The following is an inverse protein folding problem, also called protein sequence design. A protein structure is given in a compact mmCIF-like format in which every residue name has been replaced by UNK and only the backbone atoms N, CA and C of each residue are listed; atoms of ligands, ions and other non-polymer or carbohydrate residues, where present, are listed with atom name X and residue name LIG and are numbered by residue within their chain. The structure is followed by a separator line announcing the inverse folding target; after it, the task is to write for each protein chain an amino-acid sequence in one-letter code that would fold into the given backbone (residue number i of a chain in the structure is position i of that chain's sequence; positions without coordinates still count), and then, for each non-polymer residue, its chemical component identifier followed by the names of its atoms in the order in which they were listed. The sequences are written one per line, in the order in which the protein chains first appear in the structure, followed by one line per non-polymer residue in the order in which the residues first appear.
data_IF_810793357689
#
_entry.id   IF_810793357689
#
_cell.length_a   1.000
_cell.length_b   1.000
_cell.length_c   1.000
_cell.angle_alpha   90.00
_cell.angle_beta   90.00
_cell.angle_gamma   90.00
#
_symmetry.space_group_name_H-M   'P 1'
#
loop_
_entity.id
_entity.type
_entity.pdbx_description
1 polymer ?
#
# COMPACT_ATOMS: atom_id res chain seq x y z
N UNK A 1 -6.57 -17.24 5.68
CA UNK A 1 -6.99 -17.05 4.19
C UNK A 1 -7.78 -15.72 4.41
N UNK A 2 -7.64 -14.79 3.36
CA UNK A 2 -8.48 -13.79 3.25
C UNK A 2 -9.12 -14.00 1.72
N UNK A 3 -10.00 -13.95 1.62
CA UNK A 3 -11.17 -14.43 0.80
C UNK A 3 -10.84 -13.77 -0.54
N UNK A 4 -10.90 -14.30 -1.99
CA UNK A 4 -10.97 -13.64 -3.04
C UNK A 4 -11.08 -12.43 -3.52
N UNK A 5 -12.39 -12.00 -3.01
CA UNK A 5 -12.30 -10.45 -3.40
C UNK A 5 -12.31 -9.66 -2.52
N UNK A 6 -11.58 -9.85 -1.15
CA UNK A 6 -10.59 -9.13 -0.28
C UNK A 6 -9.32 -9.24 -1.06
N UNK A 7 -9.06 -10.31 -1.23
CA UNK A 7 -7.45 -10.17 -1.69
C UNK A 7 -7.12 -9.34 -3.42
N UNK A 8 -8.14 -8.76 -4.24
CA UNK A 8 -8.31 -8.37 -4.99
C UNK A 8 -8.60 -7.43 -5.14
N UNK A 9 -9.92 -6.82 -3.84
CA UNK A 9 -9.44 -5.43 -3.41
C UNK A 9 -8.07 -4.28 -2.79
N UNK A 10 -7.47 -5.44 -1.97
CA UNK A 10 -6.18 -5.26 -1.36
C UNK A 10 -5.23 -5.03 -2.09
N UNK A 11 -5.71 -6.17 -3.65
CA UNK A 11 -3.83 -5.62 -4.09
C UNK A 11 -4.12 -3.99 -4.68
N UNK A 12 -5.65 -4.21 -5.58
CA UNK A 12 -6.03 -2.73 -5.91
C UNK A 12 -5.20 -1.34 -5.11
N UNK A 13 -5.83 -1.75 -3.55
CA UNK A 13 -5.52 -1.05 -2.69
C UNK A 13 -4.18 -0.46 -3.09
N UNK A 14 -3.40 -1.55 -2.36
CA UNK A 14 -2.08 -1.04 -2.53
C UNK A 14 -1.35 -0.52 -3.57
N UNK A 15 -1.64 -1.14 -4.97
CA UNK A 15 -1.15 -0.49 -6.38
C UNK A 15 -1.68 0.96 -6.40
N UNK A 16 -3.11 1.13 -5.48
CA UNK A 16 -3.23 2.79 -6.14
C UNK A 16 -2.20 3.73 -4.64
N UNK A 17 -2.50 3.00 -3.79
CA UNK A 17 -1.35 3.49 -2.34
C UNK A 17 0.01 3.57 -2.92
N UNK A 18 0.73 2.66 -3.14
CA UNK A 18 2.12 2.43 -3.67
C UNK A 18 2.40 3.47 -4.48
N UNK A 19 1.71 3.64 -5.72
CA UNK A 19 2.74 3.69 -7.00
C UNK A 19 1.74 4.78 -7.72
N UNK A 20 0.59 5.61 -7.30
CA UNK A 20 -0.16 6.75 -7.95
C UNK A 20 0.22 7.84 -6.88
N UNK A 21 0.11 7.41 -5.70
CA UNK A 21 -0.51 8.54 -4.23
C UNK A 21 -0.23 8.06 -2.93
N UNK A 22 0.99 7.98 -3.18
CA UNK A 22 1.42 7.40 -1.63
C UNK A 22 2.07 8.52 -0.65
N UNK A 23 1.87 9.69 -0.46
CA UNK A 23 1.86 11.18 0.47
C UNK A 23 0.56 11.23 0.32
N UNK A 24 -0.48 11.05 -0.06
CA UNK A 24 -1.99 11.11 0.37
C UNK A 24 -2.52 9.96 1.31
N UNK A 25 -1.69 9.22 1.49
CA UNK A 25 -1.75 8.36 2.88
C UNK A 25 -0.77 8.42 3.64
N UNK A 26 0.15 9.46 3.52
CA UNK A 26 1.75 9.65 4.26
C UNK A 26 2.47 8.65 4.05
N UNK A 27 2.14 7.72 3.34
CA UNK A 27 3.36 6.69 3.42
C UNK A 27 4.49 7.18 2.46
N UNK A 28 5.97 7.57 2.88
CA UNK A 28 6.98 7.63 2.44
C UNK A 28 7.36 6.15 1.69
N UNK A 29 7.78 6.89 0.15
CA UNK A 29 8.08 5.40 -0.43
C UNK A 29 9.57 6.09 -1.31
N UNK A 30 10.63 4.86 -1.50
CA UNK A 30 11.67 5.06 -1.87
C UNK A 30 12.01 5.46 -2.88
N UNK A 31 12.02 6.54 -4.12
CA UNK A 31 12.14 7.00 -5.18
C UNK A 31 12.94 6.11 -6.15
N UNK A 32 14.25 5.61 -5.23
CA UNK A 32 14.54 4.74 -6.21
C UNK A 32 14.50 3.42 -6.83
N UNK A 33 13.83 2.46 -6.02
CA UNK A 33 12.68 1.52 -5.95
C UNK A 33 11.74 1.13 -5.91
N UNK A 34 10.73 2.15 -5.04
CA UNK A 34 9.32 2.38 -4.85
C UNK A 34 9.07 1.32 -3.39
N UNK A 35 10.08 1.29 -2.96
CA UNK A 35 9.91 0.13 -1.70
C UNK A 35 9.52 1.38 -0.30
N UNK A 36 8.65 0.44 0.50
CA UNK A 36 8.65 1.81 1.84
C UNK A 36 8.36 0.35 2.98
N UNK A 37 8.37 1.40 4.29
CA UNK A 37 8.59 0.58 5.14
C UNK A 37 7.27 -0.54 5.44
N UNK A 38 7.05 -1.57 6.46
CA UNK A 38 6.18 -2.50 6.22
C UNK A 38 5.28 -1.82 7.87
N UNK A 39 5.96 -1.40 8.78
CA UNK A 39 5.06 -0.36 9.53
C UNK A 39 3.83 0.41 9.08
N UNK A 40 4.63 1.14 7.94
CA UNK A 40 4.35 2.25 7.29
C UNK A 40 2.70 2.73 6.57
N UNK A 41 2.94 1.04 6.11
CA UNK A 41 1.92 0.05 5.05
C UNK A 41 0.82 -0.63 6.06
N UNK A 42 1.21 -1.28 7.04
CA UNK A 42 0.79 -1.43 8.11
C UNK A 42 -0.82 -0.63 8.94
N UNK A 43 0.05 0.84 9.16
CA UNK A 43 -0.56 1.91 9.89
C UNK A 43 -1.43 2.33 9.25
N UNK A 44 -1.23 2.24 7.34
CA UNK A 44 -2.35 3.07 6.77
C UNK A 44 -3.41 1.81 6.32
N UNK A 45 -3.44 0.26 6.77
CA UNK A 45 -4.22 -0.75 6.44
C UNK A 45 -5.05 -1.27 7.69
N UNK A 46 -4.41 -0.59 8.33
CA UNK A 46 -5.46 -1.31 9.98
C UNK A 46 -5.64 -0.18 10.97
#
# INVERSE_FOLDING_TARGET
MLDAKAEVSLSKFMTRMLRHAPEQYGLIVDPEDGSCLLEELLDVIT
#
